data_IF_363778363922
#
_entry.id   IF_363778363922
#
_cell.length_a   1.000
_cell.length_b   1.000
_cell.length_c   1.000
_cell.angle_alpha   90.00
_cell.angle_beta   90.00
_cell.angle_gamma   90.00
#
_symmetry.space_group_name_H-M   'P 1'
#
loop_
_entity.id
_entity.type
_entity.pdbx_description
1 polymer ?
#
# COMPACT_ATOMS: atom_id res chain seq x y z
N UNK A 1 25.00 -14.08 27.83
CA UNK A 1 24.83 -13.12 28.98
C UNK A 1 25.23 -11.76 28.39
N UNK A 2 24.16 -11.04 28.07
CA UNK A 2 24.21 -9.26 28.04
C UNK A 2 22.96 -9.09 27.90
N UNK A 3 22.90 -8.23 29.26
CA UNK A 3 21.09 -7.97 29.75
C UNK A 3 21.37 -7.12 29.37
N UNK A 4 20.21 -5.97 29.01
CA UNK A 4 19.68 -4.43 28.28
C UNK A 4 18.74 -4.80 29.20
N UNK A 5 18.64 -3.60 30.07
CA UNK A 5 17.70 -2.93 31.30
C UNK A 5 16.98 -1.65 30.87
N UNK A 6 15.44 -2.19 30.61
CA UNK A 6 14.47 -1.32 30.95
C UNK A 6 13.63 -1.29 32.05
N UNK A 7 14.29 -0.37 33.24
CA UNK A 7 13.64 -0.81 34.66
C UNK A 7 12.62 1.20 34.47
N UNK A 8 11.64 1.17 34.38
CA UNK A 8 10.63 1.76 34.83
C UNK A 8 10.36 2.68 36.04
N UNK A 9 11.71 3.36 36.36
CA UNK A 9 11.51 3.99 37.53
C UNK A 9 12.41 5.53 37.30
N UNK A 10 12.17 5.96 36.48
CA UNK A 10 11.94 7.68 36.29
C UNK A 10 10.80 8.67 35.71
N UNK A 11 9.60 8.30 35.98
CA UNK A 11 8.35 8.70 34.44
C UNK A 11 6.86 9.09 34.99
N UNK A 12 6.86 8.78 37.01
CA UNK A 12 5.35 8.94 37.21
C UNK A 12 5.33 10.02 38.15
N UNK A 13 6.36 11.04 38.66
CA UNK A 13 5.65 12.07 39.33
C UNK A 13 5.67 13.47 39.13
N UNK A 14 4.82 14.07 38.17
CA UNK A 14 4.52 15.16 38.06
C UNK A 14 3.56 15.16 36.74
N UNK A 15 2.18 15.12 37.59
CA UNK A 15 0.85 15.05 36.79
C UNK A 15 0.03 14.58 37.67
N UNK A 16 -0.43 15.28 39.08
CA UNK A 16 -1.79 15.20 39.23
C UNK A 16 -2.05 16.15 40.08
N UNK A 17 -3.46 16.49 40.17
CA UNK A 17 -4.28 17.98 40.88
C UNK A 17 -4.07 19.28 40.27
N UNK A 18 -4.91 19.55 39.64
CA UNK A 18 -5.71 20.80 40.79
C UNK A 18 -6.87 21.06 39.28
N UNK A 19 -8.26 21.40 39.03
CA UNK A 19 -9.01 21.09 39.75
C UNK A 19 -10.75 21.50 39.13
N UNK A 20 -11.23 21.09 39.87
CA UNK A 20 -13.00 21.14 39.39
C UNK A 20 -13.54 21.54 39.89
N UNK A 21 -14.23 23.30 38.86
CA UNK A 21 -15.32 24.12 39.58
C UNK A 21 -15.74 24.73 38.30
N UNK A 22 -16.66 24.48 37.06
CA UNK A 22 -18.36 24.98 37.32
C UNK A 22 -18.54 25.96 36.93
N UNK A 23 -19.33 25.62 35.59
CA UNK A 23 -20.18 26.51 35.68
C UNK A 23 -21.18 25.81 34.14
N UNK A 24 -22.24 25.82 34.26
CA UNK A 24 -23.53 25.92 33.39
C UNK A 24 -23.30 27.27 32.38
N UNK A 25 -22.85 27.37 31.39
CA UNK A 25 -22.85 28.23 30.52
C UNK A 25 -23.81 27.92 29.38
N UNK A 26 -24.77 28.66 29.13
CA UNK A 26 -25.94 28.24 28.08
C UNK A 26 -25.05 28.67 26.98
N UNK A 27 -24.83 27.76 25.76
CA UNK A 27 -23.95 27.55 24.32
C UNK A 27 -25.03 28.62 23.87
N UNK A 28 -25.05 29.65 23.87
CA UNK A 28 -25.76 31.02 22.19
C UNK A 28 -24.77 30.30 21.30
N UNK A 29 -25.35 29.27 19.84
CA UNK A 29 -24.52 28.72 19.12
C UNK A 29 -25.07 30.24 18.18
N UNK A 30 -24.09 31.46 18.37
CA UNK A 30 -23.80 32.43 17.47
C UNK A 30 -23.19 32.55 16.29
N UNK A 31 -24.10 32.34 15.60
CA UNK A 31 -23.85 31.85 14.19
C UNK A 31 -23.59 33.25 13.25
N UNK A 32 -21.91 33.80 13.90
CA UNK A 32 -21.77 34.81 13.08
C UNK A 32 -20.98 34.68 11.20
N UNK A 33 -22.31 35.13 10.76
CA UNK A 33 -22.46 35.32 9.14
C UNK A 33 -21.51 36.85 8.84
N UNK A 34 -20.68 36.81 8.38
CA UNK A 34 -20.00 37.91 7.89
C UNK A 34 -18.60 39.01 8.36
N UNK A 35 -17.74 39.03 7.49
CA UNK A 35 -16.68 39.62 8.32
C UNK A 35 -15.35 39.35 7.50
N UNK A 36 -15.17 39.04 5.97
CA UNK A 36 -14.34 38.29 6.02
C UNK A 36 -12.84 39.38 5.12
N UNK A 37 -11.94 39.04 5.98
CA UNK A 37 -10.83 39.65 5.64
C UNK A 37 -9.73 38.83 5.07
N UNK A 38 -9.42 39.44 3.86
CA UNK A 38 -8.81 38.81 3.03
C UNK A 38 -7.62 38.37 3.58
N UNK A 39 -6.62 36.73 3.94
CA UNK A 39 -5.95 36.02 4.42
C UNK A 39 -6.20 34.79 5.14
N UNK A 40 -7.28 34.66 6.02
CA UNK A 40 -7.90 33.56 6.54
C UNK A 40 -8.37 32.64 5.58
N UNK A 41 -7.63 31.47 5.26
CA UNK A 41 -7.87 30.21 5.15
C UNK A 41 -8.73 29.68 6.43
N UNK A 42 -10.25 29.27 6.11
CA UNK A 42 -11.13 28.44 7.32
C UNK A 42 -9.95 27.02 7.29
N UNK A 43 -10.17 26.40 8.16
CA UNK A 43 -9.99 24.78 8.62
C UNK A 43 -10.57 23.93 7.33
N UNK A 44 -11.33 24.51 7.30
CA UNK A 44 -12.41 23.40 6.64
C UNK A 44 -12.66 24.17 5.05
N UNK A 45 -11.41 24.95 4.32
CA UNK A 45 -11.75 25.58 3.24
C UNK A 45 -10.85 24.22 2.18
N UNK A 46 -11.82 25.05 0.91
CA UNK A 46 -11.31 23.97 -0.34
C UNK A 46 -10.00 24.22 -0.24
N UNK A 47 -8.93 23.01 -0.20
CA UNK A 47 -7.69 23.67 -0.75
C UNK A 47 -7.83 22.49 -2.20
N UNK A 48 -6.77 23.13 -3.14
CA UNK A 48 -6.47 22.22 -3.96
C UNK A 48 -5.04 21.54 -3.98
N UNK A 49 -5.16 19.92 -4.43
CA UNK A 49 -4.02 19.14 -3.94
C UNK A 49 -3.19 18.65 -5.48
N UNK A 50 -2.15 18.88 -4.87
CA UNK A 50 -1.03 18.73 -6.14
C UNK A 50 -0.74 17.16 -6.24
N UNK A 51 -1.42 16.83 -7.50
CA UNK A 51 -0.56 15.88 -7.66
C UNK A 51 -0.04 15.28 -9.59
N UNK A 52 1.01 15.34 -9.44
CA UNK A 52 1.88 14.82 -10.83
C UNK A 52 1.10 13.71 -10.96
N UNK A 53 0.46 13.62 -11.60
CA UNK A 53 -0.55 12.39 -12.88
C UNK A 53 0.93 12.32 -13.71
N UNK A 54 0.99 11.29 -14.15
CA UNK A 54 1.50 10.75 -15.55
C UNK A 54 0.83 11.22 -17.14
N UNK A 55 1.60 10.68 -18.09
CA UNK A 55 0.61 10.99 -19.27
C UNK A 55 -0.08 9.17 -19.20
N UNK A 56 -1.57 9.88 -19.22
CA UNK A 56 -2.53 8.74 -19.38
C UNK A 56 -2.66 8.38 -20.51
N UNK A 57 -1.57 7.56 -21.57
CA UNK A 57 -1.40 7.02 -22.68
C UNK A 57 -2.67 5.69 -23.01
N UNK A 58 -2.33 5.23 -24.10
CA UNK A 58 -3.32 4.16 -24.43
C UNK A 58 -2.32 2.94 -24.10
N UNK A 59 -1.16 3.87 -24.72
CA UNK A 59 0.14 2.70 -24.95
C UNK A 59 1.38 3.66 -25.01
N UNK A 60 2.24 3.10 -24.68
CA UNK A 60 3.72 3.13 -24.28
C UNK A 60 4.51 4.00 -25.72
N UNK A 61 4.89 5.25 -25.71
CA UNK A 61 4.87 5.71 -27.18
C UNK A 61 6.67 4.61 -27.66
N UNK A 62 6.70 4.51 -28.36
CA UNK A 62 7.97 3.34 -29.22
C UNK A 62 9.65 4.51 -29.05
N UNK A 63 10.48 3.26 -28.51
CA UNK A 63 11.73 3.51 -28.50
C UNK A 63 12.64 2.54 -28.38
N UNK A 64 14.10 3.69 -27.60
CA UNK A 64 14.93 2.31 -27.77
C UNK A 64 14.65 1.11 -26.57
N UNK A 65 14.93 -0.18 -26.65
CA UNK A 65 14.24 -1.87 -26.25
C UNK A 65 14.51 -1.42 -24.47
N UNK A 66 13.76 -1.47 -23.70
CA UNK A 66 13.93 -1.63 -22.62
C UNK A 66 13.80 -3.53 -21.90
N UNK A 67 14.83 -3.33 -21.35
CA UNK A 67 14.93 -4.94 -20.62
C UNK A 67 14.85 -5.13 -19.09
N UNK A 68 13.33 -5.56 -18.66
CA UNK A 68 13.16 -6.06 -17.49
C UNK A 68 13.81 -7.36 -16.93
N UNK A 69 13.67 -7.00 -15.21
CA UNK A 69 14.16 -8.38 -14.64
C UNK A 69 12.79 -8.90 -13.99
N UNK A 70 12.73 -9.79 -13.20
CA UNK A 70 11.68 -10.24 -12.38
C UNK A 70 11.73 -10.86 -11.51
N UNK A 71 11.57 -10.24 -10.33
CA UNK A 71 12.06 -10.70 -9.20
C UNK A 71 10.36 -11.22 -8.09
N UNK A 72 10.54 -12.25 -7.97
CA UNK A 72 9.15 -13.06 -7.57
C UNK A 72 8.42 -13.49 -8.66
N UNK A 73 8.34 -14.51 -8.74
CA UNK A 73 7.74 -15.19 -9.97
C UNK A 73 6.51 -16.40 -9.93
N UNK A 74 6.03 -15.56 -8.45
CA UNK A 74 4.54 -15.68 -8.43
C UNK A 74 3.30 -15.21 -9.33
N UNK A 75 2.10 -15.85 -8.93
CA UNK A 75 0.80 -15.39 -9.90
C UNK A 75 1.25 -13.56 -9.96
N UNK A 76 1.07 -12.67 -8.95
CA UNK A 76 1.24 -11.29 -9.26
C UNK A 76 2.59 -11.10 -10.32
N UNK A 77 3.56 -11.62 -9.77
CA UNK A 77 4.72 -11.68 -10.66
C UNK A 77 4.68 -11.81 -12.12
N UNK A 78 4.31 -13.29 -12.12
CA UNK A 78 3.89 -13.60 -13.90
C UNK A 78 2.65 -12.30 -14.75
N UNK A 79 1.61 -12.04 -13.74
CA UNK A 79 0.85 -10.58 -14.41
C UNK A 79 1.92 -9.71 -14.46
N UNK A 80 2.24 -9.12 -13.91
CA UNK A 80 3.09 -7.80 -14.25
C UNK A 80 4.07 -8.23 -15.17
N UNK A 81 4.62 -9.13 -15.43
CA UNK A 81 5.55 -9.37 -16.44
C UNK A 81 4.69 -9.61 -18.08
N UNK A 82 3.59 -9.55 -18.08
CA UNK A 82 2.89 -9.33 -18.71
C UNK A 82 2.54 -8.31 -19.08
N UNK A 83 1.87 -7.88 -18.33
CA UNK A 83 1.13 -6.12 -18.27
C UNK A 83 2.78 -5.26 -18.95
N UNK A 84 3.59 -5.65 -18.18
CA UNK A 84 4.94 -4.95 -18.99
C UNK A 84 4.97 -5.01 -20.55
N UNK A 85 4.78 -6.47 -21.31
CA UNK A 85 5.20 -6.26 -22.44
C UNK A 85 3.77 -5.96 -22.78
N UNK A 86 2.55 -5.60 -22.75
CA UNK A 86 1.51 -5.00 -23.37
C UNK A 86 1.51 -3.72 -23.06
N UNK A 87 2.51 -3.08 -22.17
CA UNK A 87 2.83 -1.46 -22.09
C UNK A 87 2.93 -1.15 -23.38
N UNK A 88 3.26 -1.68 -24.77
CA UNK A 88 4.00 -0.84 -25.84
C UNK A 88 5.37 -1.66 -26.38
N UNK A 89 5.86 -1.26 -27.34
CA UNK A 89 6.75 -1.99 -28.38
C UNK A 89 7.89 -1.84 -27.72
N UNK A 90 8.86 -2.66 -28.11
CA UNK A 90 10.24 -2.98 -27.46
C UNK A 90 10.30 -2.95 -26.20
N UNK A 91 9.71 -3.84 -25.89
CA UNK A 91 9.68 -4.22 -24.63
C UNK A 91 10.39 -5.83 -24.26
N UNK A 92 11.35 -6.06 -23.71
CA UNK A 92 11.56 -8.01 -23.26
C UNK A 92 11.69 -8.08 -22.16
N UNK A 93 11.49 -9.37 -21.16
CA UNK A 93 11.87 -9.89 -20.40
C UNK A 93 13.18 -10.89 -20.41
N UNK A 94 14.57 -10.13 -19.67
CA UNK A 94 15.49 -11.33 -19.97
C UNK A 94 16.38 -11.85 -18.60
N UNK A 95 15.68 -11.71 -17.32
CA UNK A 95 15.79 -12.26 -15.89
C UNK A 95 14.82 -12.48 -15.66
N UNK A 96 15.05 -13.47 -14.71
CA UNK A 96 14.01 -13.96 -13.55
C UNK A 96 14.55 -14.45 -12.95
N UNK A 97 13.93 -14.06 -11.44
CA UNK A 97 14.44 -14.41 -9.79
C UNK A 97 13.28 -14.56 -9.08
N UNK A 98 13.77 -15.63 -8.64
CA UNK A 98 12.87 -16.43 -6.88
C UNK A 98 13.16 -17.34 -6.34
N UNK A 99 12.64 -17.33 -4.98
CA UNK A 99 13.37 -18.48 -3.84
C UNK A 99 13.02 -20.09 -4.42
N UNK A 100 11.72 -20.13 -5.26
CA UNK A 100 11.55 -21.36 -5.79
C UNK A 100 11.49 -21.69 -7.85
N UNK A 101 12.00 -22.55 -7.56
CA UNK A 101 12.62 -23.26 -8.72
C UNK A 101 10.98 -23.43 -9.90
N UNK A 102 9.98 -23.90 -9.42
CA UNK A 102 8.52 -24.47 -9.88
C UNK A 102 7.98 -22.65 -10.15
N UNK A 103 8.27 -22.00 -9.47
CA UNK A 103 8.23 -20.29 -9.77
C UNK A 103 8.83 -19.87 -10.89
N UNK A 104 9.71 -20.19 -11.18
CA UNK A 104 10.44 -19.64 -12.40
C UNK A 104 10.18 -20.38 -13.68
N UNK A 105 10.14 -21.39 -13.46
CA UNK A 105 10.01 -22.41 -14.58
C UNK A 105 8.75 -22.18 -15.05
N UNK A 106 7.81 -21.81 -14.29
CA UNK A 106 6.12 -21.13 -14.33
C UNK A 106 6.05 -20.32 -15.32
N UNK A 107 6.83 -19.26 -14.81
CA UNK A 107 6.95 -18.30 -15.58
C UNK A 107 7.82 -18.21 -16.88
N UNK A 108 8.76 -18.36 -17.69
CA UNK A 108 9.81 -18.88 -17.89
C UNK A 108 8.48 -19.38 -19.14
N UNK A 109 8.04 -20.71 -18.84
CA UNK A 109 6.91 -21.22 -20.01
C UNK A 109 5.72 -20.49 -19.99
N UNK A 110 5.18 -19.63 -19.07
CA UNK A 110 4.42 -18.92 -19.74
C UNK A 110 4.53 -17.68 -20.40
N UNK A 111 5.77 -17.25 -20.58
CA UNK A 111 6.63 -16.16 -21.15
C UNK A 111 6.30 -16.82 -22.84
N UNK A 112 7.17 -17.38 -23.14
CA UNK A 112 7.38 -18.67 -23.98
C UNK A 112 5.75 -18.85 -24.45
N UNK A 113 5.07 -19.17 -23.58
CA UNK A 113 3.50 -19.54 -24.52
C UNK A 113 2.68 -18.53 -25.00
N UNK A 114 2.65 -16.93 -24.48
CA UNK A 114 1.78 -16.48 -24.35
C UNK A 114 2.67 -15.13 -25.18
N UNK A 115 3.28 -14.74 -24.57
CA UNK A 115 4.63 -14.02 -25.84
C UNK A 115 5.49 -14.46 -26.68
N UNK A 116 5.95 -15.73 -26.98
CA UNK A 116 6.81 -16.47 -27.73
C UNK A 116 8.19 -15.69 -27.31
N UNK A 117 8.25 -15.54 -26.33
CA UNK A 117 9.80 -15.02 -25.60
C UNK A 117 10.48 -16.19 -24.61
N UNK A 118 11.35 -15.88 -24.83
CA UNK A 118 12.45 -17.03 -24.14
C UNK A 118 13.58 -16.45 -22.73
N UNK A 119 13.57 -16.93 -21.84
CA UNK A 119 14.83 -16.19 -20.82
C UNK A 119 15.95 -17.24 -20.66
N UNK A 120 16.66 -17.08 -21.44
CA UNK A 120 18.31 -18.35 -20.68
C UNK A 120 17.91 -18.84 -19.74
N UNK A 121 18.46 -19.75 -19.34
CA UNK A 121 18.53 -20.76 -18.20
C UNK A 121 19.60 -19.88 -17.28
N UNK A 122 20.51 -19.64 -17.79
CA UNK A 122 21.67 -18.89 -17.14
C UNK A 122 21.39 -17.39 -16.51
N UNK A 123 19.64 -16.67 -17.07
CA UNK A 123 19.06 -15.54 -16.51
C UNK A 123 18.09 -16.51 -15.88
N UNK A 124 17.97 -16.90 -14.97
CA UNK A 124 17.27 -17.55 -14.00
C UNK A 124 17.60 -18.32 -13.23
N UNK A 125 17.32 -17.86 -11.95
CA UNK A 125 18.25 -17.61 -10.51
C UNK A 125 16.94 -18.24 -9.90
N UNK A 126 17.70 -18.79 -8.82
CA UNK A 126 16.79 -19.92 -7.68
C UNK A 126 17.87 -19.42 -6.23
N UNK A 127 16.86 -18.53 -5.04
CA UNK A 127 17.58 -18.18 -3.57
C UNK A 127 17.52 -17.23 -3.31
N UNK A 128 17.49 -17.04 -2.02
CA UNK A 128 17.31 -15.52 -1.59
C UNK A 128 18.11 -14.54 -2.48
N UNK A 129 19.40 -14.90 -2.88
CA UNK A 129 19.70 -14.02 -2.87
C UNK A 129 19.97 -13.46 -4.94
N UNK A 130 18.86 -14.27 -5.10
CA UNK A 130 18.22 -14.52 -6.83
C UNK A 130 18.37 -12.93 -6.79
N UNK A 131 17.58 -11.90 -6.34
CA UNK A 131 17.35 -10.14 -6.78
C UNK A 131 18.48 -9.95 -7.07
N UNK A 132 19.71 -10.24 -6.38
CA UNK A 132 20.81 -9.59 -6.98
C UNK A 132 21.50 -9.76 -8.21
N UNK A 133 21.55 -11.40 -8.80
CA UNK A 133 21.29 -11.93 -9.65
C UNK A 133 20.85 -11.15 -10.69
N UNK A 134 19.13 -10.84 -10.81
CA UNK A 134 18.43 -10.18 -11.39
C UNK A 134 19.00 -8.87 -11.93
N UNK A 135 19.37 -8.48 -11.02
CA UNK A 135 19.55 -6.84 -10.79
C UNK A 135 21.16 -6.63 -11.81
N UNK A 136 22.30 -7.81 -11.67
CA UNK A 136 23.56 -8.08 -12.50
C UNK A 136 22.97 -8.39 -13.81
N UNK A 137 22.17 -8.85 -14.30
CA UNK A 137 21.39 -9.53 -15.74
C UNK A 137 21.75 -8.87 -16.48
N UNK A 138 21.99 -7.54 -16.65
CA UNK A 138 22.22 -6.45 -17.34
C UNK A 138 20.65 -5.83 -18.14
N UNK A 139 19.68 -5.43 -16.89
CA UNK A 139 18.39 -5.11 -16.71
C UNK A 139 18.32 -3.45 -16.85
N UNK A 140 17.70 -2.81 -17.21
CA UNK A 140 17.13 -1.25 -17.48
C UNK A 140 16.15 -1.34 -16.23
N UNK A 141 14.83 -2.06 -16.00
CA UNK A 141 14.28 -2.16 -15.41
C UNK A 141 13.96 -3.42 -14.19
N UNK A 142 13.86 -3.23 -12.92
CA UNK A 142 13.45 -4.79 -12.24
C UNK A 142 11.55 -4.32 -11.97
N UNK A 143 10.77 -5.50 -12.06
CA UNK A 143 9.54 -5.54 -11.55
C UNK A 143 9.89 -6.56 -10.19
N UNK A 144 9.36 -5.79 -9.03
CA UNK A 144 9.31 -6.59 -7.71
C UNK A 144 7.64 -7.22 -7.03
N UNK A 145 7.57 -8.53 -7.44
CA UNK A 145 6.47 -8.91 -6.61
C UNK A 145 6.74 -9.90 -5.99
N UNK A 146 7.45 -9.88 -5.17
CA UNK A 146 8.02 -11.04 -3.48
C UNK A 146 6.68 -10.50 -2.62
N UNK A 147 6.60 -10.83 -1.57
CA UNK A 147 6.04 -10.94 -0.55
C UNK A 147 6.71 -9.65 0.19
N UNK A 148 5.57 -8.81 0.52
CA UNK A 148 5.90 -7.08 0.84
C UNK A 148 6.94 -7.22 1.54
N UNK A 149 7.31 -8.14 2.90
CA UNK A 149 8.53 -7.78 3.62
C UNK A 149 10.41 -7.50 3.03
N UNK A 150 10.37 -8.80 1.83
CA UNK A 150 11.30 -8.68 0.90
C UNK A 150 11.35 -7.25 0.15
N UNK A 151 10.47 -6.20 -0.32
CA UNK A 151 10.35 -5.05 -0.88
C UNK A 151 11.59 -4.23 -0.55
N UNK A 152 11.46 -3.40 0.63
CA UNK A 152 12.43 -3.11 1.05
C UNK A 152 13.73 -2.95 0.70
N UNK A 153 14.19 -4.12 1.26
CA UNK A 153 15.53 -4.29 0.75
C UNK A 153 15.75 -4.72 -0.99
N UNK A 154 14.58 -5.17 -1.14
CA UNK A 154 14.99 -5.53 -3.29
C UNK A 154 15.01 -4.09 -3.42
N UNK A 155 14.44 -3.13 -3.29
CA UNK A 155 14.09 -2.28 -3.89
C UNK A 155 15.35 -0.60 -3.66
N UNK A 156 15.90 -0.87 -2.26
CA UNK A 156 16.86 -0.08 -2.20
C UNK A 156 18.07 -1.28 -2.70
N UNK A 157 18.42 -2.23 -3.39
CA UNK A 157 19.42 -2.65 -3.86
C UNK A 157 19.04 -2.30 -4.97
N UNK A 158 17.90 -2.59 -5.99
CA UNK A 158 17.42 -1.51 -7.56
C UNK A 158 18.16 -0.31 -7.82
N UNK A 159 18.04 0.47 -6.90
CA UNK A 159 18.33 1.48 -6.72
C UNK A 159 19.75 2.15 -6.92
N UNK A 160 20.01 1.57 -5.61
CA UNK A 160 21.85 1.06 -5.65
C UNK A 160 22.38 0.74 -7.22
N UNK A 161 21.27 -0.25 -7.71
CA UNK A 161 22.03 -0.82 -8.84
C UNK A 161 21.79 -0.02 -9.95
N UNK A 162 21.43 1.66 -9.81
CA UNK A 162 20.51 2.48 -10.91
C UNK A 162 19.56 1.85 -11.90
N UNK A 163 18.77 0.75 -11.19
CA UNK A 163 17.74 0.22 -12.12
C UNK A 163 16.29 1.48 -12.18
N UNK A 164 15.98 1.27 -13.28
CA UNK A 164 14.08 1.39 -12.88
C UNK A 164 13.62 0.69 -12.17
N UNK A 165 12.65 0.93 -12.09
CA UNK A 165 11.39 0.04 -10.90
C UNK A 165 10.06 0.18 -11.29
N UNK A 166 9.61 -1.02 -11.02
CA UNK A 166 8.13 -1.20 -10.58
C UNK A 166 7.95 -2.09 -9.50
N UNK A 167 7.16 -1.95 -8.46
CA UNK A 167 7.27 -2.58 -7.49
C UNK A 167 5.47 -2.58 -6.80
N UNK A 168 5.30 -4.02 -6.61
CA UNK A 168 3.86 -4.33 -5.86
C UNK A 168 3.84 -3.09 -4.48
N UNK A 169 2.30 -3.00 -4.50
CA UNK A 169 2.27 -2.68 -2.94
C UNK A 169 1.86 -3.96 -2.53
N UNK A 170 1.92 -4.11 -1.18
CA UNK A 170 1.59 -2.74 -0.27
C UNK A 170 3.62 -2.88 -0.29
N UNK A 171 4.43 -2.00 -0.56
CA UNK A 171 5.97 -1.53 0.16
C UNK A 171 7.23 -2.39 1.26
N UNK A 172 5.88 -2.34 2.15
CA UNK A 172 6.27 -2.72 3.40
C UNK A 172 5.56 -3.47 4.11
N UNK A 173 5.51 -4.00 5.56
CA UNK A 173 5.01 -4.53 6.31
C UNK A 173 5.34 -3.94 7.78
N UNK A 174 5.89 -2.99 7.87
CA UNK A 174 6.69 -2.48 9.52
C UNK A 174 7.38 -1.11 9.08
N UNK A 175 7.44 -0.21 10.12
CA UNK A 175 7.86 0.81 10.34
C UNK A 175 9.50 1.08 9.79
N UNK A 176 9.99 -0.27 10.06
CA UNK A 176 11.66 0.22 9.29
C UNK A 176 11.65 -0.13 8.04
N UNK A 177 10.99 -0.95 7.83
CA UNK A 177 10.73 -1.18 6.12
C UNK A 177 10.43 -0.19 5.44
N UNK A 178 9.29 0.68 6.25
CA UNK A 178 8.97 2.19 5.38
C UNK A 178 9.70 3.16 5.37
N UNK A 179 10.68 3.08 6.36
CA UNK A 179 11.97 4.12 6.25
C UNK A 179 12.59 3.51 5.25
N UNK A 180 13.26 2.50 4.96
CA UNK A 180 14.17 1.85 4.19
C UNK A 180 13.44 2.33 2.70
N UNK A 181 12.23 2.15 2.25
CA UNK A 181 11.68 2.62 1.34
C UNK A 181 11.89 4.05 1.06
N UNK A 182 11.14 5.39 1.72
CA UNK A 182 11.22 6.89 1.99
C UNK A 182 12.88 6.76 1.51
N UNK A 183 13.83 6.24 2.28
CA UNK A 183 15.18 6.91 1.46
C UNK A 183 15.61 6.48 0.32
N UNK A 184 15.46 4.95 0.15
CA UNK A 184 15.34 4.43 -0.95
C UNK A 184 15.16 5.37 -2.51
N UNK A 185 13.59 5.77 -2.14
CA UNK A 185 12.98 7.04 -2.81
C UNK A 185 13.55 7.86 -3.22
N UNK A 186 14.19 8.64 -1.97
CA UNK A 186 14.65 10.02 -2.45
C UNK A 186 16.18 9.52 -3.23
N UNK A 187 16.68 8.13 -3.08
CA UNK A 187 17.78 8.39 -3.68
C UNK A 187 17.73 8.09 -5.25
N UNK A 188 16.36 7.32 -5.60
CA UNK A 188 16.23 7.18 -6.97
C UNK A 188 16.03 8.70 -7.80
N UNK A 189 15.13 9.51 -7.01
CA UNK A 189 15.17 10.84 -7.53
C UNK A 189 16.57 11.48 -7.57
N UNK A 190 17.20 11.48 -6.73
CA UNK A 190 18.46 12.52 -6.61
C UNK A 190 19.43 11.73 -8.35
N UNK A 191 18.65 10.26 -8.92
CA UNK A 191 19.45 9.57 -9.71
C UNK A 191 19.11 9.83 -10.87
N UNK A 192 17.78 10.45 -11.00
CA UNK A 192 16.56 10.44 -12.23
C UNK A 192 15.97 9.42 -12.41
N UNK A 193 16.10 8.37 -11.71
CA UNK A 193 15.26 7.15 -12.29
C UNK A 193 13.69 7.47 -11.47
N UNK A 194 13.50 6.23 -12.40
CA UNK A 194 11.62 6.47 -12.53
C UNK A 194 11.12 5.16 -11.76
N UNK A 195 9.82 5.41 -11.21
CA UNK A 195 9.17 4.19 -9.91
C UNK A 195 8.09 4.48 -9.86
N UNK A 196 7.12 3.59 -10.46
CA UNK A 196 6.12 3.17 -10.35
C UNK A 196 5.57 2.43 -9.00
N UNK A 197 4.64 2.67 -8.31
CA UNK A 197 4.38 1.30 -7.77
C UNK A 197 2.51 1.03 -7.98
N UNK A 198 3.05 -0.42 -7.80
CA UNK A 198 1.18 -1.23 -7.95
C UNK A 198 0.21 -0.21 -7.40
N UNK A 199 -0.42 0.67 -7.05
CA UNK A 199 -1.48 1.50 -6.84
C UNK A 199 -1.94 1.90 -7.60
N UNK A 200 -2.63 0.78 -8.20
CA UNK A 200 -3.21 0.66 -9.61
C UNK A 200 -4.60 2.07 -9.85
N UNK A 201 -5.13 2.40 -8.68
CA UNK A 201 -6.08 2.74 -8.74
C UNK A 201 -5.36 4.61 -9.41
N UNK A 202 -4.41 4.92 -8.93
CA UNK A 202 -4.03 6.22 -9.30
C UNK A 202 -3.73 6.28 -11.04
N UNK A 203 -3.71 5.21 -11.82
CA UNK A 203 -3.38 4.95 -12.82
C UNK A 203 -4.77 4.19 -13.75
N UNK A 204 -6.06 4.32 -13.05
CA UNK A 204 -6.84 4.40 -13.51
C UNK A 204 -8.27 4.92 -13.81
N UNK A 205 -8.02 5.13 -14.93
CA UNK A 205 -8.72 6.63 -15.94
C UNK A 205 -9.90 7.01 -15.24
N UNK A 206 -11.17 6.37 -14.33
CA UNK A 206 -12.42 6.41 -13.95
C UNK A 206 -12.01 7.39 -12.63
N UNK A 207 -10.58 6.87 -11.97
CA UNK A 207 -10.27 7.12 -10.54
C UNK A 207 -9.78 8.81 -11.07
N UNK A 208 -8.96 8.42 -12.04
CA UNK A 208 -7.83 9.66 -12.17
C UNK A 208 -9.13 10.82 -12.59
N UNK A 209 -10.43 10.72 -13.22
CA UNK A 209 -11.10 11.75 -13.91
C UNK A 209 -12.02 11.92 -12.57
N UNK A 210 -12.73 11.22 -11.56
CA UNK A 210 -13.21 11.57 -10.15
C UNK A 210 -12.35 12.02 -9.57
N UNK A 211 -10.97 11.90 -9.48
CA UNK A 211 -10.04 13.04 -8.70
C UNK A 211 -9.43 14.16 -9.28
N UNK A 212 -9.80 14.31 -10.69
CA UNK A 212 -9.69 16.04 -11.29
C UNK A 212 -10.93 16.67 -11.12
N UNK A 213 -12.30 16.35 -10.67
CA UNK A 213 -13.04 17.01 -10.69
C UNK A 213 -13.30 17.12 -8.94
N UNK A 214 -13.09 16.44 -8.19
CA UNK A 214 -12.92 16.59 -7.23
C UNK A 214 -11.95 17.50 -6.54
N UNK A 215 -11.11 17.86 -7.33
CA UNK A 215 -9.80 18.94 -7.42
C UNK A 215 -10.37 19.93 -8.21
N UNK A 216 -11.24 20.47 -8.80
CA UNK A 216 -11.75 21.60 -9.56
C UNK A 216 -12.97 21.82 -8.38
N UNK A 217 -13.11 21.36 -7.05
CA UNK A 217 -14.07 21.83 -6.37
C UNK A 217 -15.78 21.28 -6.71
N UNK A 218 -15.72 20.03 -7.30
CA UNK A 218 -17.22 19.55 -7.73
C UNK A 218 -18.21 19.08 -5.85
N UNK A 219 -17.25 18.53 -5.72
CA UNK A 219 -17.70 18.18 -4.12
C UNK A 219 -17.64 19.40 -2.85
N UNK A 220 -17.04 20.49 -3.15
CA UNK A 220 -16.30 21.30 -1.90
C UNK A 220 -15.23 20.28 -1.16
N UNK A 221 -15.27 21.07 0.00
CA UNK A 221 -14.23 20.56 1.13
C UNK A 221 -14.79 19.15 1.63
N UNK A 222 -13.67 18.26 1.43
CA UNK A 222 -14.31 16.47 2.04
C UNK A 222 -13.86 17.08 3.73
N UNK A 223 -15.37 16.51 4.36
CA UNK A 223 -15.51 16.47 5.57
C UNK A 223 -15.46 15.26 6.16
N UNK A 224 -15.59 14.03 5.74
CA UNK A 224 -15.05 12.59 5.87
C UNK A 224 -15.31 12.04 4.94
N UNK A 225 -15.02 10.87 4.98
CA UNK A 225 -14.85 9.59 3.93
C UNK A 225 -15.23 8.60 4.75
N UNK A 226 -15.42 7.56 3.75
CA UNK A 226 -16.16 6.21 3.81
C UNK A 226 -15.15 5.05 3.43
N UNK A 227 -14.42 4.46 3.71
CA UNK A 227 -13.34 3.00 2.52
C UNK A 227 -13.57 1.97 3.11
N UNK A 228 -13.88 0.93 2.18
CA UNK A 228 -14.02 -0.71 2.20
C UNK A 228 -13.39 -1.55 1.39
N UNK A 229 -12.90 -2.34 1.63
CA UNK A 229 -12.32 -4.19 1.69
C UNK A 229 -13.33 -4.86 2.40
N UNK A 230 -14.60 -5.12 1.73
CA UNK A 230 -15.31 -6.13 2.31
C UNK A 230 -15.31 -7.58 1.27
N UNK A 231 -14.90 -8.51 1.72
CA UNK A 231 -14.44 -9.84 0.72
C UNK A 231 -14.81 -11.02 1.04
N UNK A 232 -14.55 -11.97 0.86
CA UNK A 232 -14.56 -13.62 0.73
C UNK A 232 -13.36 -13.63 1.47
N UNK A 233 -13.35 -15.36 2.06
CA UNK A 233 -11.90 -15.29 2.12
C UNK A 233 -11.14 -15.54 1.45
N UNK A 234 -9.53 -15.29 1.85
CA UNK A 234 -8.42 -15.22 0.34
C UNK A 234 -8.24 -16.56 1.27
N UNK A 235 -7.14 -17.05 -0.21
CA UNK A 235 -6.71 -18.81 -0.56
C UNK A 235 -5.81 -18.64 0.84
N UNK A 236 -5.24 -19.72 0.63
CA UNK A 236 -4.37 -20.59 1.84
C UNK A 236 -3.43 -21.86 1.43
N UNK A 237 -2.51 -21.78 2.18
CA UNK A 237 -1.92 -23.13 1.52
C UNK A 237 -1.38 -24.18 2.47
N UNK A 238 -2.04 -25.31 2.33
CA UNK A 238 -1.88 -26.22 3.48
C UNK A 238 -0.14 -26.52 3.69
N UNK A 239 -0.41 -26.94 5.01
CA UNK A 239 1.13 -27.49 5.52
C UNK A 239 1.32 -28.77 4.60
N UNK A 240 2.31 -28.66 3.69
CA UNK A 240 2.82 -30.02 3.29
C UNK A 240 3.98 -30.63 4.20
N UNK A 241 3.93 -31.64 4.66
CA UNK A 241 5.43 -32.63 5.34
C UNK A 241 6.64 -32.24 4.60
N UNK A 242 6.78 -32.22 3.02
CA UNK A 242 7.88 -31.97 2.62
C UNK A 242 8.49 -30.93 2.52
N UNK A 243 8.33 -29.66 2.60
CA UNK A 243 8.40 -28.49 3.13
C UNK A 243 8.71 -28.17 4.20
N UNK A 244 10.40 -26.98 4.06
CA UNK A 244 10.45 -26.02 5.23
C UNK A 244 9.67 -25.15 5.97
N UNK A 245 9.90 -25.07 7.16
CA UNK A 245 8.48 -23.91 7.60
C UNK A 245 8.97 -22.61 7.24
N UNK A 246 10.15 -22.22 6.31
CA UNK A 246 10.61 -20.83 5.49
C UNK A 246 9.30 -21.48 4.05
N UNK A 247 9.72 -22.41 3.56
CA UNK A 247 9.24 -23.20 2.29
C UNK A 247 7.57 -22.46 2.38
N UNK A 248 7.14 -23.25 3.44
CA UNK A 248 5.52 -23.15 3.60
C UNK A 248 5.08 -22.03 4.40
N UNK A 249 5.72 -20.88 4.50
CA UNK A 249 5.46 -19.95 4.70
C UNK A 249 5.29 -18.45 3.68
N UNK A 250 6.24 -18.96 3.23
CA UNK A 250 6.78 -18.11 1.76
C UNK A 250 5.67 -18.80 0.56
N UNK A 251 5.17 -20.26 0.83
CA UNK A 251 3.91 -20.13 -0.04
C UNK A 251 2.49 -19.95 0.54
N UNK A 252 2.38 -19.92 1.82
CA UNK A 252 1.22 -19.23 2.32
C UNK A 252 1.34 -18.32 2.64
N UNK A 253 2.09 -17.18 2.32
CA UNK A 253 2.43 -15.83 2.58
C UNK A 253 1.61 -14.91 3.29
N UNK A 254 0.32 -14.75 2.39
CA UNK A 254 -0.34 -13.75 2.34
C UNK A 254 -1.06 -13.77 4.00
N UNK A 255 -1.05 -14.92 4.37
CA UNK A 255 -2.01 -15.69 6.12
C UNK A 255 -0.74 -15.03 6.87
N UNK A 256 0.49 -14.80 6.81
CA UNK A 256 1.77 -14.44 8.04
C UNK A 256 2.07 -13.08 7.86
N UNK A 257 1.86 -12.75 9.01
CA UNK A 257 1.62 -10.74 9.72
C UNK A 257 3.23 -10.37 9.16
N UNK A 258 4.42 -11.26 9.59
CA UNK A 258 5.58 -11.06 8.96
C UNK A 258 5.83 -10.80 7.70
N UNK A 259 5.04 -11.67 6.84
CA UNK A 259 5.38 -11.53 4.91
C UNK A 259 4.03 -10.67 4.57
N UNK A 260 3.25 -10.87 4.88
CA UNK A 260 2.08 -9.57 3.71
C UNK A 260 1.39 -8.63 4.78
N UNK A 261 1.70 -8.35 6.62
CA UNK A 261 1.47 -7.34 7.12
C UNK A 261 -0.25 -7.56 7.49
N UNK A 262 -1.11 -8.72 7.41
CA UNK A 262 -2.28 -8.93 7.26
C UNK A 262 -2.83 -7.51 6.56
N UNK A 263 -4.35 -8.57 5.54
CA UNK A 263 -5.08 -7.60 4.83
C UNK A 263 -5.26 -6.11 4.75
N UNK A 264 -5.47 -5.83 5.77
CA UNK A 264 -5.63 -4.08 5.90
C UNK A 264 -3.96 -3.54 5.58
N UNK A 265 -2.45 -4.11 6.06
CA UNK A 265 -2.11 -3.81 4.82
C UNK A 265 -1.69 -4.31 3.44
N UNK A 266 -2.10 -5.54 3.10
CA UNK A 266 -1.96 -5.99 1.99
C UNK A 266 -2.78 -5.72 0.92
N UNK A 267 -4.46 -5.60 1.43
CA UNK A 267 -5.58 -5.47 0.23
C UNK A 267 -6.07 -4.00 0.36
N UNK A 268 -6.14 -4.03 1.64
CA UNK A 268 -6.97 -2.68 1.72
C UNK A 268 -6.42 -1.24 1.60
N UNK A 269 -4.53 -1.39 1.93
CA UNK A 269 -4.23 -0.19 1.26
C UNK A 269 -4.76 0.37 0.04
N UNK A 270 -4.84 -0.12 -0.56
CA UNK A 270 -5.44 0.39 -1.95
C UNK A 270 -6.53 1.59 -1.90
N UNK A 271 -7.89 1.08 -0.77
CA UNK A 271 -8.74 2.34 -0.67
C UNK A 271 -8.32 3.42 0.54
N UNK A 272 -7.24 2.42 1.46
CA UNK A 272 -6.10 3.60 2.46
C UNK A 272 -5.73 4.80 1.97
N UNK A 273 -4.82 4.47 0.72
CA UNK A 273 -4.14 5.01 -0.32
C UNK A 273 -5.27 6.38 -1.27
N UNK A 274 -6.43 5.60 -1.60
CA UNK A 274 -7.37 6.37 -2.20
C UNK A 274 -7.46 7.46 -1.39
N UNK A 275 -8.14 7.20 -0.09
CA UNK A 275 -8.17 8.34 0.66
C UNK A 275 -7.06 8.97 1.28
N UNK A 276 -5.95 8.84 1.16
CA UNK A 276 -4.62 9.73 1.02
C UNK A 276 -4.79 10.65 0.24
N UNK A 277 -4.88 10.15 -1.13
CA UNK A 277 -4.79 10.92 -2.35
C UNK A 277 -5.91 11.97 -2.46
N UNK A 278 -6.96 11.49 -2.64
CA UNK A 278 -8.15 12.36 -2.90
C UNK A 278 -8.17 13.32 -1.53
N UNK A 279 -8.30 13.21 -0.33
CA UNK A 279 -8.14 14.10 0.46
C UNK A 279 -6.84 14.89 0.30
N UNK A 280 -5.59 14.32 -0.01
CA UNK A 280 -4.52 15.38 -0.12
C UNK A 280 -3.32 15.52 0.74
N UNK A 281 -3.90 14.51 2.00
CA UNK A 281 -2.51 14.22 2.97
C UNK A 281 -3.49 12.93 3.62
N UNK A 282 -2.55 12.39 4.71
CA UNK A 282 -2.30 11.21 5.80
C UNK A 282 -2.65 11.96 6.68
N UNK A 283 -3.47 11.02 7.19
CA UNK A 283 -4.14 11.23 8.87
C UNK A 283 -2.65 10.85 10.04
N UNK A 284 -3.53 11.74 11.21
CA UNK A 284 -2.42 12.22 12.35
C UNK A 284 -2.42 11.11 12.99
N UNK A 285 -3.55 10.24 13.49
CA UNK A 285 -3.45 8.68 14.43
C UNK A 285 -4.86 8.21 13.96
N UNK A 286 -4.84 7.35 14.37
CA UNK A 286 -6.14 5.88 14.36
C UNK A 286 -6.23 5.48 15.72
N UNK A 287 -7.59 5.22 15.89
CA UNK A 287 -7.97 4.24 16.92
C UNK A 287 -8.97 2.81 16.18
N UNK A 288 -8.29 1.55 16.30
CA UNK A 288 -8.54 0.64 15.58
C UNK A 288 -9.43 -0.53 16.14
N UNK A 289 -10.20 -1.52 15.63
CA UNK A 289 -10.60 -2.63 16.35
C UNK A 289 -10.51 -4.01 15.33
N UNK A 290 -10.55 -4.81 15.99
CA UNK A 290 -10.89 -6.12 14.89
C UNK A 290 -10.31 -7.22 15.67
N UNK A 291 -10.65 -8.81 15.07
CA UNK A 291 -10.20 -10.14 15.50
C UNK A 291 -10.28 -11.27 14.14
N UNK A 292 -9.56 -12.21 14.93
CA UNK A 292 -9.62 -13.55 14.47
C UNK A 292 -11.06 -14.14 14.87
N UNK A 293 -11.40 -15.11 13.74
CA UNK A 293 -12.53 -15.52 13.65
C UNK A 293 -12.74 -17.14 13.18
N UNK A 294 -11.88 -16.82 12.02
CA UNK A 294 -12.05 -18.09 10.54
C UNK A 294 -11.09 -18.42 10.00
N UNK A 295 -9.97 -17.59 9.94
CA UNK A 295 -8.28 -17.98 9.14
C UNK A 295 -8.22 -19.58 9.55
N UNK A 296 -7.82 -20.30 8.56
CA UNK A 296 -7.45 -21.62 9.07
C UNK A 296 -5.58 -21.28 9.18
N UNK A 297 -5.07 -20.90 8.51
CA UNK A 297 -3.33 -20.94 9.02
C UNK A 297 -3.03 -19.73 9.38
N UNK A 298 -2.03 -19.15 9.72
CA UNK A 298 -1.28 -17.62 9.84
C UNK A 298 -1.51 -17.38 11.21
N UNK A 299 -1.31 -16.03 11.67
CA UNK A 299 -1.19 -15.45 12.53
C UNK A 299 -1.72 -13.80 12.51
N UNK A 300 -2.97 -13.70 11.59
CA UNK A 300 -3.60 -12.30 11.39
C UNK A 300 -5.41 -12.40 12.03
N UNK A 301 -5.84 -11.18 11.53
CA UNK A 301 -7.55 -11.11 12.13
C UNK A 301 -8.03 -11.17 10.16
N UNK A 302 -9.66 -11.59 10.73
CA UNK A 302 -10.25 -11.68 9.43
C UNK A 302 -10.85 -10.55 9.02
N UNK A 303 -10.84 -9.11 9.97
CA UNK A 303 -11.37 -8.05 9.82
C UNK A 303 -10.83 -6.75 10.80
N UNK A 304 -10.91 -5.34 10.59
CA UNK A 304 -10.32 -4.31 10.85
C UNK A 304 -11.38 -3.41 10.78
N UNK A 305 -11.64 -2.33 11.75
CA UNK A 305 -12.90 -1.56 11.19
C UNK A 305 -11.69 -0.15 12.28
N UNK A 306 -11.41 0.74 12.05
CA UNK A 306 -10.96 1.60 12.00
C UNK A 306 -11.29 3.21 12.05
N UNK A 307 -11.11 3.80 12.55
CA UNK A 307 -11.11 5.27 12.38
C UNK A 307 -10.30 6.63 12.33
N UNK A 308 -9.63 7.08 11.51
CA UNK A 308 -8.78 7.64 11.15
C UNK A 308 -8.80 8.95 11.23
N UNK A 309 -7.86 10.10 11.66
CA UNK A 309 -7.95 11.06 12.17
C UNK A 309 -6.79 11.94 12.00
N UNK A 310 -7.64 13.42 10.81
CA UNK A 310 -6.29 13.86 10.56
C UNK A 310 -6.10 15.84 10.93
N UNK A 311 -5.27 16.12 10.90
CA UNK A 311 -4.68 17.06 11.78
C UNK A 311 -5.72 17.97 12.27
N UNK A 312 -6.59 18.69 11.25
CA UNK A 312 -7.85 19.40 11.34
C UNK A 312 -8.85 18.60 11.78
N UNK A 313 -9.09 17.80 12.58
CA UNK A 313 -10.31 17.01 13.06
C UNK A 313 -11.41 16.26 12.13
N UNK A 314 -11.04 16.60 10.90
CA UNK A 314 -11.75 15.50 9.93
C UNK A 314 -11.80 13.73 10.11
N UNK A 315 -12.58 12.95 9.99
CA UNK A 315 -12.82 11.82 10.54
C UNK A 315 -12.79 10.69 8.69
N UNK A 316 -11.94 10.11 9.04
CA UNK A 316 -12.01 8.92 7.67
C UNK A 316 -12.32 7.37 8.72
N UNK A 317 -13.34 6.85 8.25
CA UNK A 317 -13.61 5.64 8.28
C UNK A 317 -13.23 4.08 7.71
N UNK A 318 -12.79 3.84 8.08
CA UNK A 318 -11.61 2.36 7.37
C UNK A 318 -12.36 1.04 7.68
N UNK A 319 -12.82 -0.01 7.00
CA UNK A 319 -13.67 -1.65 7.19
C UNK A 319 -13.06 -2.05 6.00
N UNK A 320 -12.06 -3.20 6.26
CA UNK A 320 -12.44 -4.46 5.75
C UNK A 320 -12.09 -5.91 6.49
N UNK A 321 -12.37 -6.15 5.55
CA UNK A 321 -12.85 -8.18 6.13
C UNK A 321 -12.54 -9.11 5.00
N UNK A 322 -12.50 -10.12 5.48
CA UNK A 322 -11.96 -11.28 4.58
C UNK A 322 -12.71 -13.02 5.22
N UNK A 323 -14.35 -12.79 4.85
CA UNK A 323 -14.99 -13.92 5.68
C UNK A 323 -15.63 -14.38 4.57
N UNK A 324 -16.27 -15.46 4.29
CA UNK A 324 -17.21 -16.36 3.26
C UNK A 324 -18.60 -15.65 3.67
N UNK A 325 -19.55 -15.43 2.93
CA UNK A 325 -21.22 -15.18 3.17
C UNK A 325 -21.71 -14.27 3.61
N UNK A 326 -20.69 -12.96 4.12
CA UNK A 326 -20.98 -11.71 4.66
C UNK A 326 -21.06 -10.74 2.85
N UNK A 327 -22.14 -9.87 3.59
CA UNK A 327 -21.90 -8.31 3.10
C UNK A 327 -20.56 -7.73 2.09
N UNK A 328 -20.57 -8.19 0.80
CA UNK A 328 -19.12 -7.19 0.13
C UNK A 328 -19.67 -6.07 -0.06
N UNK A 329 -18.42 -5.50 -0.45
CA UNK A 329 -18.34 -4.23 -1.19
C UNK A 329 -17.07 -3.59 -1.02
N UNK A 330 -16.27 -3.21 -2.16
CA UNK A 330 -14.72 -2.32 -2.23
C UNK A 330 -15.40 -1.20 -2.87
N UNK A 331 -15.02 -0.30 -1.91
CA UNK A 331 -15.70 1.18 -2.95
C UNK A 331 -14.95 2.38 -1.48
N UNK A 332 -15.11 3.17 -2.02
CA UNK A 332 -15.15 4.61 -1.44
C UNK A 332 -15.76 5.69 -1.43
N UNK A 333 -16.19 6.55 -0.36
CA UNK A 333 -17.24 7.62 -0.24
C UNK A 333 -16.75 8.78 0.20
N UNK A 334 -16.89 9.83 -0.51
CA UNK A 334 -16.08 11.08 0.04
C UNK A 334 -17.43 12.19 0.13
N UNK A 335 -17.52 12.67 1.64
CA UNK A 335 -18.67 13.46 1.97
C UNK A 335 -17.87 14.70 1.42
N UNK A 336 -18.52 15.81 0.80
CA UNK A 336 -18.42 16.90 0.21
C UNK A 336 -19.21 17.89 0.73
N UNK A 337 -19.00 19.04 0.87
CA UNK A 337 -19.84 20.04 1.57
C UNK A 337 -20.95 20.84 0.38
N UNK A 338 -20.55 20.01 -0.80
CA UNK A 338 -21.12 20.25 -1.67
C UNK A 338 -22.38 19.36 -2.69
N UNK A 339 -21.64 18.52 -2.64
CA UNK A 339 -21.61 17.04 -2.98
C UNK A 339 -20.90 15.75 -2.51
N UNK A 340 -21.29 14.30 -2.67
CA UNK A 340 -20.71 13.14 -2.36
C UNK A 340 -19.80 12.67 -3.80
N UNK A 341 -19.12 12.17 -3.59
CA UNK A 341 -18.30 11.87 -4.82
C UNK A 341 -18.25 10.07 -4.46
N UNK A 342 -18.21 8.81 -5.14
CA UNK A 342 -18.19 7.63 -4.62
C UNK A 342 -17.95 6.81 -5.79
N UNK A 343 -17.51 5.29 -5.48
CA UNK A 343 -16.98 4.46 -6.48
C UNK A 343 -17.94 3.35 -5.39
N UNK A 344 -19.24 3.46 -5.23
CA UNK A 344 -20.10 2.39 -4.59
C UNK A 344 -21.02 2.24 -5.99
N UNK A 345 -21.27 0.88 -6.12
CA UNK A 345 -22.32 0.78 -7.33
C UNK A 345 -21.48 0.25 -8.61
N UNK A 346 -20.09 0.13 -8.43
CA UNK A 346 -19.67 0.07 -9.89
C UNK A 346 -19.36 1.06 -10.62
N UNK A 347 -19.64 2.42 -10.12
CA UNK A 347 -19.62 3.35 -10.53
C UNK A 347 -18.66 4.63 -10.35
N UNK A 348 -18.07 5.50 -10.56
CA UNK A 348 -17.13 6.46 -10.08
C UNK A 348 -17.93 7.70 -10.70
N UNK A 349 -18.41 8.05 -9.66
CA UNK A 349 -19.61 9.37 -9.63
C UNK A 349 -19.72 10.32 -8.37
N UNK A 350 -20.27 11.39 -9.31
CA UNK A 350 -20.76 12.64 -7.79
C UNK A 350 -21.67 12.69 -8.07
N UNK A 351 -22.85 12.69 -6.78
CA UNK A 351 -24.20 12.96 -6.85
C UNK A 351 -23.93 14.37 -5.27
N UNK A 352 -25.82 14.48 -5.84
CA UNK A 352 -26.16 15.83 -4.81
C UNK A 352 -26.49 15.43 -3.54
N UNK A 353 -26.98 16.30 -2.94
CA UNK A 353 -27.59 15.75 -1.15
C UNK A 353 -28.87 14.86 -1.57
N UNK A 354 -29.71 15.26 -2.72
CA UNK A 354 -31.23 13.93 -3.24
C UNK A 354 -31.06 13.12 -3.89
N UNK A 355 -29.39 12.54 -4.20
CA UNK A 355 -29.12 11.90 -4.43
C UNK A 355 -29.15 11.70 -6.21
N UNK A 356 -29.32 13.27 -7.02
CA UNK A 356 -29.55 12.85 -8.48
C UNK A 356 -27.67 12.83 -8.99
N UNK A 357 -27.23 11.92 -9.90
CA UNK A 357 -26.27 11.99 -10.47
C UNK A 357 -26.04 13.28 -11.20
N UNK A 358 -24.77 14.12 -10.23
CA UNK A 358 -24.22 15.06 -11.35
C UNK A 358 -22.89 14.79 -12.21
N UNK A 359 -22.47 13.84 -12.24
CA UNK A 359 -21.00 13.27 -13.20
C UNK A 359 -21.04 11.89 -12.80
N UNK A 360 -20.60 11.27 -14.45
CA UNK A 360 -19.88 9.82 -13.77
C UNK A 360 -18.70 10.17 -14.65
N UNK A 361 -17.50 9.31 -13.92
CA UNK A 361 -16.32 9.45 -14.46
C UNK A 361 -16.26 8.56 -15.53
N UNK A 362 -15.21 8.60 -16.72
CA UNK A 362 -14.91 7.46 -17.86
C UNK A 362 -13.85 6.91 -17.78
N UNK A 363 -13.76 5.88 -17.79
CA UNK A 363 -13.29 4.22 -18.19
C UNK A 363 -11.69 4.60 -18.85
N UNK A 364 -11.44 3.70 -19.43
CA UNK A 364 -10.96 3.13 -20.35
C UNK A 364 -10.69 1.78 -20.70
N UNK A 365 -10.34 1.19 -21.98
CA UNK A 365 -10.25 -0.06 -22.20
C UNK A 365 -8.94 -0.71 -21.38
N UNK A 366 -7.87 0.34 -21.73
CA UNK A 366 -6.70 0.50 -20.95
C UNK A 366 -7.03 -0.46 -19.53
N UNK A 367 -6.25 -1.88 -19.41
CA UNK A 367 -6.29 -1.80 -18.03
C UNK A 367 -5.60 -1.36 -17.27
N UNK A 368 -5.82 -1.08 -15.72
CA UNK A 368 -4.80 -0.01 -14.85
C UNK A 368 -3.97 -0.71 -14.78
N UNK A 369 -3.64 -2.14 -14.49
CA UNK A 369 -2.52 -2.78 -14.32
C UNK A 369 -1.21 -2.99 -15.60
N UNK A 370 -2.15 -2.70 -16.67
CA UNK A 370 -1.18 -2.10 -17.91
C UNK A 370 -0.75 -0.51 -18.19
N UNK A 371 -1.90 0.12 -17.36
CA UNK A 371 -1.42 1.27 -17.43
C UNK A 371 -0.46 1.92 -16.77
N UNK A 372 -0.26 1.22 -15.07
CA UNK A 372 1.08 1.40 -14.58
C UNK A 372 2.49 1.12 -15.47
N UNK A 373 2.45 0.15 -16.01
CA UNK A 373 3.44 -0.42 -17.32
C UNK A 373 3.97 0.77 -17.94
N UNK A 374 2.53 1.40 -18.56
CA UNK A 374 2.50 1.97 -19.86
C UNK A 374 3.08 3.61 -19.07
N UNK A 375 2.89 3.96 -18.07
CA UNK A 375 3.44 5.12 -17.31
C UNK A 375 4.79 5.01 -17.11
N UNK A 376 5.33 3.78 -16.42
CA UNK A 376 6.71 3.55 -16.41
C UNK A 376 7.45 3.83 -17.40
N UNK A 377 7.17 3.27 -18.45
CA UNK A 377 7.93 3.26 -19.82
C UNK A 377 7.61 4.19 -20.25
N UNK A 378 7.16 4.90 -20.47
CA UNK A 378 6.41 6.36 -20.91
C UNK A 378 7.53 7.41 -20.58
N UNK A 379 7.57 7.56 -18.66
CA UNK A 379 8.63 8.16 -18.33
C UNK A 379 9.77 8.12 -18.35
N UNK A 380 10.30 6.73 -18.33
CA UNK A 380 11.43 6.95 -19.09
C UNK A 380 12.06 7.04 -20.30
N UNK A 381 11.47 6.34 -21.43
CA UNK A 381 11.74 7.38 -22.75
C UNK A 381 11.55 8.53 -22.83
N UNK A 382 10.75 9.53 -21.99
CA UNK A 382 10.51 11.22 -22.25
C UNK A 382 11.45 11.11 -21.33
N UNK A 383 12.02 10.50 -20.71
CA UNK A 383 12.87 11.45 -19.16
C UNK A 383 11.96 12.33 -18.46
N UNK A 384 10.76 11.75 -17.98
CA UNK A 384 9.48 12.64 -17.53
C UNK A 384 10.01 12.22 -15.47
N UNK A 385 10.35 13.46 -14.69
CA UNK A 385 10.38 12.66 -13.32
C UNK A 385 9.68 12.25 -12.72
N UNK A 386 9.27 11.09 -12.32
CA UNK A 386 8.42 10.08 -11.68
C UNK A 386 8.93 9.04 -10.52
N UNK A 387 8.47 10.05 -9.03
CA UNK A 387 8.64 8.32 -8.58
C UNK A 387 7.53 8.04 -7.39
N UNK A 388 6.97 7.20 -7.51
CA UNK A 388 5.82 7.00 -6.26
C UNK A 388 6.23 6.49 -5.52
N UNK A 389 7.06 6.07 -5.22
CA UNK A 389 7.71 4.79 -3.30
C UNK A 389 7.40 5.80 -2.36
N UNK A 390 7.95 7.17 -2.02
CA UNK A 390 8.02 7.88 -0.97
C UNK A 390 6.11 8.16 -0.49
N UNK A 391 5.34 8.35 -1.45
CA UNK A 391 3.60 8.37 -1.53
C UNK A 391 3.31 7.59 -1.07
N UNK A 392 3.86 6.16 -1.58
CA UNK A 392 2.81 4.81 -1.44
C UNK A 392 3.39 4.36 -0.17
N UNK A 393 4.48 4.90 0.29
CA UNK A 393 5.12 4.38 1.47
C UNK A 393 3.98 5.23 2.70
N UNK A 394 4.04 6.32 2.70
CA UNK A 394 2.93 6.90 3.51
C UNK A 394 1.63 6.51 3.81
N UNK A 395 1.10 5.94 2.52
CA UNK A 395 0.02 5.68 1.92
C UNK A 395 0.02 4.04 3.37
N UNK A 396 1.14 3.51 3.18
CA UNK A 396 1.60 2.06 3.43
C UNK A 396 1.71 2.20 5.02
N UNK A 397 1.75 3.10 5.13
CA UNK A 397 2.21 3.35 6.79
C UNK A 397 1.09 3.48 7.56
N UNK A 398 0.13 4.38 6.88
CA UNK A 398 -1.58 4.90 7.47
C UNK A 398 -2.16 3.10 7.60
N UNK A 399 -2.09 2.29 6.65
CA UNK A 399 -2.34 0.93 7.23
C UNK A 399 -1.65 0.28 7.50
N UNK A 400 -0.63 0.38 8.20
CA UNK A 400 0.33 -0.34 9.63
C UNK A 400 -0.19 0.33 10.77
N UNK A 401 -0.53 1.99 10.91
CA UNK A 401 -0.48 2.72 11.96
C UNK A 401 -2.08 2.00 12.13
N UNK A 402 -3.36 1.97 11.19
CA UNK A 402 -4.05 0.96 11.76
C UNK A 402 -4.26 -0.31 11.68
N UNK A 403 -3.12 -1.50 11.45
CA UNK A 403 -3.07 -2.49 12.47
C UNK A 403 -2.65 -2.59 13.69
N UNK A 404 -1.70 -1.52 13.71
CA UNK A 404 -0.93 -1.83 15.36
C UNK A 404 -2.06 -1.46 16.15
N UNK A 405 -2.69 -0.14 15.72
CA UNK A 405 -3.86 0.44 16.91
C UNK A 405 -4.70 -0.34 17.19
N UNK A 406 -5.51 -1.63 15.84
CA UNK A 406 -6.24 -2.98 16.15
C UNK A 406 -5.80 -3.66 17.11
N UNK A 407 -4.53 -4.23 17.27
CA UNK A 407 -3.56 -5.04 17.55
C UNK A 407 -3.29 -4.97 19.03
N UNK A 408 -3.21 -3.38 19.37
CA UNK A 408 -2.72 -3.17 20.79
C UNK A 408 -3.96 -2.46 21.31
N UNK A 409 -5.14 -2.58 21.02
CA UNK A 409 -6.21 -1.93 21.64
C UNK A 409 -5.62 -0.16 21.71
N UNK A 410 -4.90 0.14 21.55
CA UNK A 410 -4.57 1.50 21.58
C UNK A 410 -4.93 3.09 20.50
N UNK A 411 -5.05 4.07 21.08
CA UNK A 411 -4.58 5.13 19.93
C UNK A 411 -3.09 4.42 19.66
N UNK A 412 -2.99 5.27 17.87
CA UNK A 412 -1.57 5.27 17.62
C UNK A 412 -1.51 6.36 16.71
N UNK A 413 -0.28 7.39 16.35
CA UNK A 413 -0.06 8.26 15.83
C UNK A 413 0.65 8.05 14.82
N UNK A 414 0.91 8.71 13.82
CA UNK A 414 1.55 8.76 12.37
C UNK A 414 3.03 8.71 12.89
N UNK A 415 3.25 9.97 13.75
CA UNK A 415 4.81 9.79 14.49
C UNK A 415 5.26 9.32 15.11
N UNK A 416 4.57 8.12 16.14
CA UNK A 416 4.72 7.06 16.49
C UNK A 416 5.11 5.56 15.71
N UNK A 417 4.65 5.60 14.71
CA UNK A 417 4.68 4.69 13.86
C UNK A 417 6.21 5.39 12.80
N UNK A 418 6.42 6.74 12.23
CA UNK A 418 7.60 6.75 11.57
C UNK A 418 8.57 6.74 12.30
N UNK A 419 8.34 6.55 13.79
CA UNK A 419 9.65 6.63 14.57
C UNK A 419 10.00 5.59 15.19
N UNK A 420 9.28 4.26 15.03
CA UNK A 420 8.89 3.23 15.48
C UNK A 420 9.94 2.39 15.04
N UNK A 421 11.24 1.34 15.95
CA UNK A 421 11.80 0.54 15.95
C UNK A 421 11.25 -0.74 14.77
N UNK A 422 9.80 -0.85 15.40
CA UNK A 422 9.04 -1.94 14.94
C UNK A 422 9.59 -2.98 13.51
N UNK A 423 10.07 -4.05 13.75
CA UNK A 423 10.63 -4.82 12.70
C UNK A 423 9.87 -6.38 13.03
N UNK A 424 8.97 -6.46 11.82
CA UNK A 424 8.53 -8.01 12.18
C UNK A 424 9.66 -9.16 11.30
N UNK A 425 9.07 -10.34 11.70
CA UNK A 425 9.74 -11.72 10.93
C UNK A 425 11.27 -12.06 11.42
N UNK A 426 11.79 -13.00 11.20
CA UNK A 426 13.26 -12.93 11.07
C UNK A 426 14.38 -12.24 10.31
N UNK A 427 15.22 -12.40 11.11
CA UNK A 427 16.86 -11.26 10.75
C UNK A 427 17.59 -11.67 9.96
N UNK A 428 17.12 -12.86 9.53
CA UNK A 428 18.03 -13.89 8.43
C UNK A 428 17.23 -14.97 7.40
N UNK A 429 17.18 -15.06 6.54
CA UNK A 429 16.46 -15.64 6.00
C UNK A 429 17.63 -16.87 5.35
N UNK A 430 16.61 -18.16 5.95
CA UNK A 430 17.12 -19.17 5.39
C UNK A 430 16.25 -20.79 4.76
N UNK A 431 16.27 -21.16 3.93
CA UNK A 431 15.61 -22.39 3.16
C UNK A 431 15.51 -23.44 4.62
N UNK A 432 14.73 -23.75 5.56
CA UNK A 432 14.49 -24.25 6.65
C UNK A 432 13.51 -23.80 8.01
N UNK A 433 13.71 -24.50 8.58
CA UNK A 433 12.97 -23.92 10.15
C UNK A 433 13.63 -23.09 10.65
N UNK A 434 12.75 -22.12 10.89
CA UNK A 434 13.55 -20.79 11.87
C UNK A 434 12.34 -20.62 12.84
N UNK A 435 11.76 -21.93 13.47
CA UNK A 435 11.02 -21.73 14.82
C UNK A 435 9.94 -20.36 15.25
N UNK A 436 9.61 -20.01 14.13
CA UNK A 436 8.42 -18.70 13.99
C UNK A 436 6.56 -19.52 14.16
N UNK A 437 6.48 -20.38 13.87
CA UNK A 437 5.24 -20.88 13.92
C UNK A 437 4.53 -21.42 15.55
N UNK A 438 5.68 -21.59 15.82
CA UNK A 438 5.82 -21.49 17.66
C UNK A 438 5.66 -20.62 18.18
N UNK A 439 6.11 -18.95 17.78
CA UNK A 439 5.60 -18.35 18.56
C UNK A 439 4.19 -17.43 18.01
N UNK A 440 4.07 -18.28 16.75
CA UNK A 440 3.36 -17.60 15.71
C UNK A 440 1.92 -17.29 16.85
N UNK A 441 1.06 -15.86 17.24
CA UNK A 441 0.13 -16.03 17.86
C UNK A 441 -0.83 -14.94 17.53
N UNK A 442 -2.09 -14.95 17.40
CA UNK A 442 -3.04 -14.06 16.99
C UNK A 442 -2.82 -13.13 18.03
N UNK A 443 -2.98 -11.54 17.33
CA UNK A 443 -2.72 -10.34 18.18
C UNK A 443 -3.89 -10.30 19.08
N UNK A 444 -3.74 -9.61 20.87
CA UNK A 444 -5.07 -9.89 21.45
C UNK A 444 -4.77 -8.51 22.11
N UNK A 445 -6.04 -7.41 21.60
CA UNK A 445 -5.67 -6.44 21.91
C UNK A 445 -6.10 -6.00 23.64
N UNK A 446 -5.20 -5.13 23.86
CA UNK A 446 -5.05 -4.42 25.22
C UNK A 446 -4.25 -5.41 26.31
N UNK A 447 -3.59 -5.88 25.59
CA UNK A 447 -2.33 -7.04 26.13
C UNK A 447 -1.09 -5.76 25.96
N UNK A 448 -0.14 -6.39 26.88
CA UNK A 448 0.99 -5.49 26.78
C UNK A 448 1.65 -6.27 25.70
N UNK A 449 1.67 -5.76 24.94
CA UNK A 449 2.38 -6.81 23.55
C UNK A 449 4.36 -7.30 24.29
N UNK A 450 4.67 -8.51 24.33
CA UNK A 450 5.79 -8.73 24.38
C UNK A 450 6.41 -8.76 23.01
N UNK A 451 7.58 -7.07 23.11
CA UNK A 451 8.20 -7.10 22.47
C UNK A 451 9.23 -7.94 21.36
#
# INVERSE_FOLDING_TARGET
MSSNNFSRRKFLSSAAAVGAVGAMGVGTLSSCAGGGTAGDTGIYDFKKREYKLPPMLDTAPDGQELKAGIIGCGGRGSGAAINFLDAGPNLKIVALGDVFQDRVDSLKEKLKNEKNMEVPDENCFVGFDAFEKVLDAGVDIVILATPPKFRPEHFEAAVKARKHVFMEKPVAVDSAGIRQVIAAAKMADSQGLKVVTGTQRRHQHNYVNLWKEINNNAIGQIVSANVYWNGGKLWHRDNNPSWSEMEWMIRDWVNWCWLSGDHIVEQHVHNIDVASWFIGEHPVKAVGFGSRQRRVTGDQYDNFSVDYVYEDGRHVHSMCRQINSCANGVYEIFHGTKAIATTAGGKNQIVDAAGNQLFEAQGSETSPYVQEHINLVTCIRQNIPFNEAEQTAESNLVAIMGRVSAYTGKEVTFDEMMNSDMKLGPTTYIMGDIGYMEKATVPVPGTLERS
#
